data_IF_177411578291
#
_entry.id   IF_177411578291
#
_cell.length_a   1.000
_cell.length_b   1.000
_cell.length_c   1.000
_cell.angle_alpha   90.00
_cell.angle_beta   90.00
_cell.angle_gamma   90.00
#
_symmetry.space_group_name_H-M   'P 1'
#
loop_
_entity.id
_entity.type
_entity.pdbx_description
1 polymer ?
#
# COMPACT_ATOMS: atom_id res chain seq x y z
N UNK A 1 -7.88 -5.59 -43.76
CA UNK A 1 -6.82 -5.29 -43.16
C UNK A 1 -5.82 -6.61 -43.11
N UNK A 2 -5.02 -7.23 -43.75
CA UNK A 2 -3.76 -8.34 -43.58
C UNK A 2 -2.83 -7.80 -41.94
N UNK A 3 -3.09 -9.42 -41.57
CA UNK A 3 -2.18 -9.44 -40.48
C UNK A 3 -1.19 -10.21 -40.91
N UNK A 4 0.05 -9.87 -40.66
CA UNK A 4 1.22 -10.28 -41.32
C UNK A 4 1.76 -11.17 -40.41
N UNK A 5 1.72 -12.26 -40.41
CA UNK A 5 2.26 -13.86 -40.18
C UNK A 5 3.84 -14.02 -40.43
N UNK A 6 4.57 -13.91 -39.46
CA UNK A 6 6.46 -13.92 -39.80
C UNK A 6 6.69 -15.52 -39.72
N UNK A 7 7.57 -15.92 -40.56
CA UNK A 7 7.27 -17.92 -40.33
C UNK A 7 8.32 -18.25 -39.61
N UNK A 8 8.08 -19.43 -38.74
CA UNK A 8 9.08 -20.34 -38.13
C UNK A 8 9.74 -20.11 -39.01
N UNK A 9 11.23 -20.68 -39.15
CA UNK A 9 12.55 -21.93 -39.50
C UNK A 9 13.11 -22.53 -38.36
N UNK A 10 12.87 -24.17 -38.98
CA UNK A 10 12.78 -25.29 -37.98
C UNK A 10 14.61 -25.58 -37.73
N UNK A 11 14.28 -26.29 -36.80
CA UNK A 11 15.68 -26.72 -36.05
C UNK A 11 16.34 -27.66 -36.51
N UNK A 12 17.95 -27.40 -36.98
CA UNK A 12 18.62 -28.86 -37.01
C UNK A 12 19.67 -28.55 -37.69
N UNK A 13 21.25 -28.62 -36.91
CA UNK A 13 22.58 -29.76 -37.74
C UNK A 13 23.41 -28.37 -36.10
N UNK A 14 23.69 -29.90 -35.77
CA UNK A 14 25.03 -29.88 -34.56
C UNK A 14 26.13 -30.46 -35.90
N UNK A 15 26.80 -29.77 -35.84
CA UNK A 15 27.98 -29.96 -35.73
C UNK A 15 29.29 -29.27 -35.14
N UNK A 16 30.09 -29.64 -34.74
CA UNK A 16 31.35 -29.97 -33.96
C UNK A 16 32.72 -28.95 -34.57
N UNK A 17 33.34 -27.78 -34.40
CA UNK A 17 34.48 -26.92 -34.12
C UNK A 17 35.26 -26.44 -32.96
N UNK A 18 35.87 -26.68 -32.28
CA UNK A 18 36.97 -26.87 -32.16
C UNK A 18 37.69 -25.60 -31.52
N UNK A 19 38.25 -26.00 -30.29
CA UNK A 19 38.80 -25.67 -29.25
C UNK A 19 39.99 -24.34 -29.19
N UNK A 20 39.70 -22.98 -29.32
CA UNK A 20 40.95 -22.31 -28.99
C UNK A 20 40.18 -21.08 -27.96
N UNK A 21 41.34 -20.60 -27.28
CA UNK A 21 40.68 -19.88 -25.87
C UNK A 21 40.43 -18.76 -26.02
N UNK A 22 39.51 -17.89 -25.53
CA UNK A 22 39.24 -16.98 -25.33
C UNK A 22 39.48 -16.89 -23.83
N UNK A 23 40.92 -16.09 -23.45
CA UNK A 23 41.38 -15.16 -22.50
C UNK A 23 40.46 -14.51 -21.74
N UNK A 24 39.79 -14.29 -20.28
CA UNK A 24 38.59 -12.97 -20.27
C UNK A 24 39.96 -12.25 -19.43
N UNK A 25 40.46 -11.07 -19.58
CA UNK A 25 40.79 -9.98 -18.74
C UNK A 25 39.39 -9.60 -17.66
N UNK A 26 40.29 -10.18 -16.63
CA UNK A 26 39.71 -9.37 -15.22
C UNK A 26 40.30 -7.73 -15.55
N UNK A 27 38.67 -7.18 -16.10
CA UNK A 27 38.60 -5.48 -15.81
C UNK A 27 38.08 -5.61 -14.37
N UNK A 28 38.50 -4.89 -13.00
CA UNK A 28 38.31 -4.49 -11.90
C UNK A 28 36.52 -3.96 -12.36
N UNK A 29 35.57 -4.13 -11.64
CA UNK A 29 34.56 -3.49 -11.52
C UNK A 29 34.31 -2.55 -10.22
N UNK A 30 34.68 -1.30 -10.37
CA UNK A 30 34.38 -0.48 -9.18
C UNK A 30 32.51 -0.44 -9.07
N UNK A 31 32.52 -0.57 -7.60
CA UNK A 31 31.13 -0.49 -7.75
C UNK A 31 30.37 0.26 -7.85
N UNK A 32 28.90 -0.03 -8.90
CA UNK A 32 28.42 0.95 -9.54
C UNK A 32 27.79 1.99 -8.82
N UNK A 33 27.74 2.11 -7.65
CA UNK A 33 27.05 2.92 -6.94
C UNK A 33 28.53 4.32 -6.39
N UNK A 34 30.05 3.88 -6.64
CA UNK A 34 30.50 4.77 -6.50
C UNK A 34 30.63 5.95 -7.68
N UNK A 35 30.43 5.40 -8.98
CA UNK A 35 30.46 5.89 -10.39
C UNK A 35 29.32 6.84 -10.22
N UNK A 36 28.18 6.29 -9.66
CA UNK A 36 26.97 7.14 -9.83
C UNK A 36 26.95 8.23 -8.75
N UNK A 37 27.86 8.07 -7.42
CA UNK A 37 27.99 8.79 -6.72
C UNK A 37 29.06 9.99 -7.35
N UNK A 38 30.32 9.75 -8.16
CA UNK A 38 30.71 10.78 -8.65
C UNK A 38 30.00 11.28 -9.68
N UNK A 39 29.24 11.03 -10.56
CA UNK A 39 28.51 11.70 -11.82
C UNK A 39 27.49 12.61 -11.07
N UNK A 40 27.46 12.15 -10.06
CA UNK A 40 26.11 13.63 -9.00
C UNK A 40 26.62 14.67 -8.96
N UNK A 41 28.34 14.41 -8.03
CA UNK A 41 29.19 15.11 -7.88
C UNK A 41 29.38 16.39 -8.81
N UNK A 42 29.77 15.97 -10.31
CA UNK A 42 30.15 16.29 -11.39
C UNK A 42 29.29 16.71 -12.26
N UNK A 43 27.93 16.90 -11.85
CA UNK A 43 26.67 17.45 -12.12
C UNK A 43 26.31 19.06 -11.39
N UNK A 44 27.35 18.77 -9.75
CA UNK A 44 26.97 19.90 -9.58
C UNK A 44 27.53 20.98 -9.54
N UNK A 45 28.55 21.13 -11.01
CA UNK A 45 29.31 22.26 -11.09
C UNK A 45 28.63 22.22 -12.04
N UNK A 46 27.93 22.04 -13.07
CA UNK A 46 27.11 22.02 -14.66
C UNK A 46 25.84 22.89 -14.02
N UNK A 47 25.35 22.78 -12.78
CA UNK A 47 24.20 23.86 -12.42
C UNK A 47 24.23 24.95 -11.83
N UNK A 48 25.90 25.47 -11.35
CA UNK A 48 26.59 26.50 -11.22
C UNK A 48 26.03 27.62 -12.80
N UNK A 49 25.88 27.24 -13.65
CA UNK A 49 25.73 27.49 -15.15
C UNK A 49 24.35 27.42 -15.83
N UNK A 50 23.47 26.59 -14.95
CA UNK A 50 22.00 26.57 -15.60
C UNK A 50 20.85 27.60 -14.43
N UNK A 51 20.51 28.67 -15.36
CA UNK A 51 19.24 29.20 -14.52
C UNK A 51 18.02 28.75 -14.56
N UNK A 52 17.64 28.53 -13.66
CA UNK A 52 16.02 27.85 -13.32
C UNK A 52 14.92 28.72 -14.41
N UNK A 53 14.74 27.74 -15.35
CA UNK A 53 13.47 28.30 -16.18
C UNK A 53 12.51 28.77 -15.41
N UNK A 54 12.06 30.00 -15.46
CA UNK A 54 11.18 30.69 -14.52
C UNK A 54 9.71 30.10 -14.49
N UNK A 55 9.44 29.23 -15.29
CA UNK A 55 7.99 28.64 -15.45
C UNK A 55 7.33 27.88 -14.70
N UNK A 56 7.43 28.15 -13.76
CA UNK A 56 6.17 27.62 -12.77
C UNK A 56 5.29 27.83 -13.33
N UNK A 57 4.10 26.74 -13.57
CA UNK A 57 2.73 27.54 -14.17
C UNK A 57 2.30 27.62 -12.52
N UNK A 58 1.47 28.73 -12.74
CA UNK A 58 0.90 29.56 -11.47
C UNK A 58 -0.46 28.70 -11.28
N UNK A 59 -0.49 27.84 -10.54
CA UNK A 59 -1.62 26.97 -10.06
C UNK A 59 -2.65 28.37 -9.18
N UNK A 60 -3.12 29.00 -9.49
CA UNK A 60 -4.15 29.91 -9.15
C UNK A 60 -4.73 28.95 -7.92
N UNK A 61 -4.58 29.32 -6.62
CA UNK A 61 -6.09 28.85 -5.92
C UNK A 61 -7.20 29.01 -5.73
N UNK A 62 -7.61 28.37 -6.62
CA UNK A 62 -9.56 28.42 -6.98
C UNK A 62 -9.90 28.18 -5.73
N UNK A 63 -10.57 29.39 -4.96
CA UNK A 63 -12.18 29.23 -4.20
C UNK A 63 -12.36 27.78 -4.33
N UNK A 64 -12.36 27.47 -3.53
CA UNK A 64 -13.16 25.87 -3.67
C UNK A 64 -15.01 26.39 -3.26
N UNK A 65 -15.41 25.89 -4.22
CA UNK A 65 -16.89 26.71 -4.50
C UNK A 65 -17.64 25.35 -2.99
N UNK A 66 -18.66 25.97 -2.29
CA UNK A 66 -19.71 24.97 -1.35
C UNK A 66 -19.64 24.29 -2.43
N UNK A 67 -19.45 23.19 -2.02
CA UNK A 67 -19.85 21.55 -2.68
C UNK A 67 -21.31 21.65 -2.61
N UNK A 68 -22.29 21.75 -4.06
CA UNK A 68 -23.50 21.24 -4.14
C UNK A 68 -23.84 20.26 -3.32
N UNK A 69 -24.96 20.40 -2.88
CA UNK A 69 -25.69 19.36 -1.84
C UNK A 69 -25.61 17.75 -2.67
N UNK A 70 -24.82 17.48 -2.67
CA UNK A 70 -24.68 15.70 -3.48
C UNK A 70 -26.29 15.40 -3.59
N UNK A 71 -26.37 14.74 -4.94
CA UNK A 71 -28.12 14.35 -5.69
C UNK A 71 -27.79 13.09 -4.50
N UNK A 72 -29.09 13.20 -3.72
CA UNK A 72 -28.97 11.40 -3.16
C UNK A 72 -29.61 10.64 -4.53
N UNK A 73 -28.58 9.97 -4.51
CA UNK A 73 -28.51 8.72 -5.65
C UNK A 73 -30.14 8.08 -4.39
N UNK A 74 -31.03 7.79 -5.24
CA UNK A 74 -31.79 6.92 -4.51
C UNK A 74 -31.73 5.82 -4.26
N UNK A 75 -31.96 4.66 -3.04
CA UNK A 75 -31.64 3.34 -3.63
C UNK A 75 -32.78 2.85 -4.38
N UNK A 76 -32.51 1.89 -5.13
CA UNK A 76 -33.17 1.02 -6.38
C UNK A 76 -32.61 -0.16 -6.00
N UNK A 77 -33.63 -1.06 -5.16
CA UNK A 77 -33.68 -2.56 -4.51
C UNK A 77 -33.57 -2.43 -2.76
N UNK A 78 -33.93 -3.89 -2.79
CA UNK A 78 -33.95 -4.14 -1.61
C UNK A 78 -32.42 -3.35 -0.74
N UNK A 79 -32.58 -4.27 0.91
CA UNK A 79 -31.32 -3.90 1.88
C UNK A 79 -30.10 -4.64 1.34
N UNK A 80 -29.99 -4.80 0.22
CA UNK A 80 -28.66 -5.77 -0.29
C UNK A 80 -27.28 -5.46 0.21
N UNK A 81 -26.65 -5.62 0.79
CA UNK A 81 -25.54 -4.97 1.71
C UNK A 81 -24.32 -6.09 1.52
N UNK A 82 -23.46 -5.49 0.91
CA UNK A 82 -21.83 -6.18 1.22
C UNK A 82 -21.67 -6.56 2.64
N UNK A 83 -21.62 -7.62 2.97
CA UNK A 83 -21.21 -8.55 4.52
C UNK A 83 -19.68 -8.88 4.43
N UNK A 84 -18.97 -8.73 5.30
CA UNK A 84 -17.90 -9.71 5.49
C UNK A 84 -17.70 -10.88 5.96
N UNK A 85 -17.91 -11.76 5.66
CA UNK A 85 -18.28 -13.11 6.04
C UNK A 85 -16.63 -14.33 6.08
N UNK A 86 -15.64 -13.69 5.98
CA UNK A 86 -14.71 -13.90 6.57
C UNK A 86 -13.39 -13.16 5.87
N UNK A 87 -12.39 -13.37 6.91
CA UNK A 87 -11.07 -12.50 6.90
C UNK A 87 -9.53 -13.68 7.06
N UNK A 88 -8.70 -12.85 6.36
CA UNK A 88 -7.49 -13.43 6.33
C UNK A 88 -6.11 -12.62 6.50
N UNK A 89 -5.03 -12.99 7.28
CA UNK A 89 -3.93 -12.35 6.91
C UNK A 89 -2.75 -12.91 6.70
N UNK A 90 -1.35 -12.55 5.97
CA UNK A 90 -0.54 -12.80 5.75
C UNK A 90 0.59 -11.99 6.13
N UNK A 91 1.80 -12.37 7.07
CA UNK A 91 2.70 -11.65 7.39
C UNK A 91 4.32 -12.60 7.07
N UNK A 92 5.01 -11.71 6.08
CA UNK A 92 6.33 -12.72 5.97
C UNK A 92 6.99 -13.07 7.26
N UNK A 93 7.77 -13.81 7.07
CA UNK A 93 8.51 -14.69 8.24
C UNK A 93 9.51 -13.61 8.69
N UNK A 94 10.24 -13.08 7.55
CA UNK A 94 11.16 -12.47 8.25
C UNK A 94 11.24 -10.79 9.05
N UNK A 95 11.63 -11.30 10.62
CA UNK A 95 11.47 -9.83 11.39
C UNK A 95 12.23 -8.60 10.94
N UNK A 96 11.95 -7.67 11.06
CA UNK A 96 13.47 -6.23 11.42
C UNK A 96 12.76 -5.19 11.96
N UNK A 97 13.83 -4.89 12.87
CA UNK A 97 13.77 -4.31 14.30
C UNK A 97 13.95 -2.99 13.86
N UNK A 98 13.99 -2.05 14.73
CA UNK A 98 14.54 -0.66 14.25
C UNK A 98 15.85 -0.59 14.38
N UNK A 99 16.52 -1.82 15.56
CA UNK A 99 17.84 -1.41 15.71
C UNK A 99 18.77 -2.18 14.30
N UNK A 100 18.13 -3.23 13.75
CA UNK A 100 18.45 -3.47 12.62
C UNK A 100 18.57 -2.37 11.42
N UNK A 101 17.61 -1.55 11.36
CA UNK A 101 17.44 -0.26 10.48
C UNK A 101 18.71 0.43 11.05
N UNK A 102 18.69 0.59 12.19
CA UNK A 102 20.00 1.35 12.81
C UNK A 102 21.63 0.81 12.17
N UNK A 103 21.40 -0.50 11.76
CA UNK A 103 22.84 -0.55 11.19
C UNK A 103 23.44 0.10 9.83
N UNK A 104 22.08 0.18 9.02
CA UNK A 104 22.06 0.59 7.37
C UNK A 104 22.36 2.03 7.43
N UNK A 105 21.39 2.66 8.46
CA UNK A 105 21.21 4.19 8.32
C UNK A 105 21.19 4.39 9.62
N UNK A 106 21.19 6.65 9.71
CA UNK A 106 21.03 7.14 10.37
C UNK A 106 20.23 7.61 11.48
N UNK A 107 19.80 6.46 12.10
CA UNK A 107 18.28 5.91 13.13
C UNK A 107 18.83 5.55 14.54
N UNK A 108 17.66 5.58 14.96
CA UNK A 108 17.81 4.81 16.71
C UNK A 108 16.29 4.06 16.86
N UNK A 109 16.49 3.09 17.97
CA UNK A 109 15.05 2.18 18.43
C UNK A 109 14.15 3.33 19.17
N UNK A 110 14.69 4.75 19.91
CA UNK A 110 14.10 5.51 20.96
C UNK A 110 13.92 6.61 19.51
N UNK A 111 14.03 7.13 18.61
CA UNK A 111 14.01 8.38 17.52
C UNK A 111 12.73 6.89 16.80
N UNK A 112 12.78 5.93 16.69
CA UNK A 112 11.69 5.48 15.21
C UNK A 112 10.71 5.24 16.17
N UNK A 113 11.02 4.99 17.52
CA UNK A 113 9.61 4.76 18.69
C UNK A 113 8.75 5.89 18.80
N UNK A 114 9.38 6.82 18.98
CA UNK A 114 8.97 8.22 19.70
C UNK A 114 8.14 9.00 18.11
N UNK A 115 8.78 8.51 16.90
CA UNK A 115 8.05 9.25 16.16
C UNK A 115 6.80 9.01 15.62
N UNK A 116 7.30 7.26 15.34
CA UNK A 116 6.08 6.42 14.34
C UNK A 116 5.23 5.47 15.74
N UNK A 117 5.93 5.09 16.90
CA UNK A 117 5.57 3.80 17.67
C UNK A 117 5.75 2.70 17.19
N UNK A 118 6.59 2.25 16.05
CA UNK A 118 6.85 1.29 15.51
C UNK A 118 8.24 0.58 16.14
N UNK A 119 8.22 -0.71 16.04
CA UNK A 119 9.31 -1.35 16.93
C UNK A 119 9.76 -2.59 15.86
N UNK A 120 8.75 -2.86 15.92
CA UNK A 120 9.40 -4.33 14.41
C UNK A 120 8.53 -3.83 12.71
N UNK A 121 9.28 -4.30 11.94
CA UNK A 121 8.09 -5.02 10.86
C UNK A 121 8.86 -6.39 10.25
N UNK A 122 7.93 -6.67 9.46
CA UNK A 122 8.11 -7.38 8.49
C UNK A 122 8.30 -7.63 7.12
N UNK A 123 9.48 -8.12 6.65
CA UNK A 123 9.99 -8.11 5.18
C UNK A 123 9.79 -9.38 4.30
N UNK A 124 9.28 -9.51 2.89
CA UNK A 124 9.46 -10.41 1.87
C UNK A 124 11.01 -10.85 1.77
N UNK A 125 11.60 -12.33 1.72
CA UNK A 125 12.47 -12.44 0.96
C UNK A 125 12.53 -11.99 -0.32
N UNK A 126 13.71 -12.06 -1.65
CA UNK A 126 13.43 -11.65 -2.41
C UNK A 126 12.83 -13.40 -3.21
N UNK A 127 11.83 -12.81 -4.27
CA UNK A 127 11.09 -13.68 -4.62
C UNK A 127 9.52 -13.95 -4.58
N UNK A 128 9.78 -13.31 -3.62
CA UNK A 128 8.14 -13.27 -2.83
C UNK A 128 7.43 -11.73 -3.31
N UNK A 129 6.08 -11.83 -4.13
CA UNK A 129 5.72 -10.77 -4.30
C UNK A 129 4.39 -10.16 -3.99
N UNK A 130 3.99 -8.75 -3.77
CA UNK A 130 2.82 -8.14 -3.25
C UNK A 130 1.32 -8.69 -4.15
N UNK A 131 1.48 -9.80 -4.52
CA UNK A 131 0.14 -10.74 -5.16
C UNK A 131 0.56 -12.16 -4.65
N UNK A 132 1.73 -12.53 -3.59
CA UNK A 132 2.01 -13.66 -3.05
C UNK A 132 1.07 -13.52 -1.75
N UNK A 133 1.47 -12.39 -1.03
CA UNK A 133 1.16 -12.20 -0.08
C UNK A 133 -0.28 -12.07 -0.07
N UNK A 134 -0.77 -11.24 -1.14
CA UNK A 134 -2.81 -11.05 -1.87
C UNK A 134 -2.79 -12.43 -1.73
N UNK A 135 -2.99 -13.76 -2.25
CA UNK A 135 -3.07 -15.15 -2.49
C UNK A 135 -3.20 -15.75 -0.75
N UNK A 136 -2.25 -15.61 -0.61
CA UNK A 136 -1.72 -16.37 0.83
C UNK A 136 -2.69 -15.85 2.04
N UNK A 137 -3.12 -14.49 1.95
CA UNK A 137 -4.18 -13.86 2.93
C UNK A 137 -5.56 -13.59 2.12
N UNK A 138 -5.67 -14.19 1.25
CA UNK A 138 -7.36 -14.36 0.51
C UNK A 138 -7.82 -16.60 0.89
N UNK A 139 -6.50 -17.09 0.29
CA UNK A 139 -6.71 -18.40 1.00
C UNK A 139 -7.05 -18.40 2.47
N UNK A 140 -6.80 -17.83 3.03
CA UNK A 140 -7.54 -18.23 4.42
C UNK A 140 -8.45 -17.14 4.86
N UNK A 141 -8.68 -16.10 4.34
CA UNK A 141 -10.29 -15.57 4.21
C UNK A 141 -11.27 -16.29 3.66
N UNK A 142 -10.81 -16.66 2.81
CA UNK A 142 -11.79 -18.15 1.82
C UNK A 142 -12.37 -19.21 2.93
N UNK A 143 -11.32 -19.71 3.68
CA UNK A 143 -11.11 -20.76 4.49
C UNK A 143 -11.85 -20.39 5.63
N UNK A 144 -12.07 -18.82 6.10
CA UNK A 144 -12.35 -18.51 6.98
C UNK A 144 -14.14 -18.02 6.74
N UNK A 145 -14.15 -17.69 5.77
CA UNK A 145 -15.94 -17.27 5.28
C UNK A 145 -16.98 -18.63 4.74
N UNK A 146 -15.30 -20.30 5.00
CA UNK A 146 -16.21 -21.31 4.37
C UNK A 146 -17.15 -21.14 3.20
N UNK A 147 -15.68 -20.50 1.96
CA UNK A 147 -16.49 -20.56 0.61
C UNK A 147 -15.11 -21.10 -0.42
N UNK A 148 -15.73 -21.49 -1.26
CA UNK A 148 -15.51 -22.44 -2.27
C UNK A 148 -14.42 -21.22 -2.94
N UNK A 149 -13.00 -21.28 -3.89
CA UNK A 149 -12.74 -20.89 -4.99
C UNK A 149 -13.97 -20.14 -6.10
N UNK A 150 -14.04 -21.30 -6.65
CA UNK A 150 -15.18 -21.44 -7.62
C UNK A 150 -16.53 -20.18 -7.24
N UNK A 151 -16.83 -20.16 -6.12
CA UNK A 151 -17.97 -19.45 -5.86
C UNK A 151 -17.61 -17.32 -5.69
N UNK A 152 -16.68 -17.29 -5.83
CA UNK A 152 -15.90 -16.08 -6.08
C UNK A 152 -16.36 -15.60 -7.11
N UNK A 153 -16.76 -14.47 -7.66
CA UNK A 153 -17.67 -13.86 -8.58
C UNK A 153 -17.20 -12.18 -9.06
N UNK A 154 -16.21 -11.86 -8.02
CA UNK A 154 -15.34 -10.85 -8.38
C UNK A 154 -13.84 -10.27 -7.32
N UNK A 155 -12.93 -10.31 -7.89
CA UNK A 155 -11.67 -9.59 -7.18
C UNK A 155 -11.76 -7.94 -7.32
N UNK A 156 -11.46 -7.70 -6.04
CA UNK A 156 -10.89 -6.36 -5.71
C UNK A 156 -9.31 -6.19 -5.63
N UNK A 157 -8.75 -5.57 -6.10
CA UNK A 157 -6.98 -5.89 -5.28
C UNK A 157 -6.56 -4.00 -4.63
N UNK A 158 -6.10 -3.62 -4.39
CA UNK A 158 -5.49 -2.58 -3.60
C UNK A 158 -4.34 -2.65 -3.12
N UNK A 159 -3.14 -1.90 -4.14
CA UNK A 159 -2.11 -2.18 -3.72
C UNK A 159 -1.71 -0.29 -4.32
N UNK A 160 -0.52 -0.47 -4.02
CA UNK A 160 0.55 0.63 -4.28
C UNK A 160 1.88 0.20 -4.59
N UNK A 161 2.16 -1.26 -4.45
CA UNK A 161 3.26 -1.94 -4.58
C UNK A 161 3.05 -3.41 -5.66
N UNK A 162 2.33 -3.31 -6.90
CA UNK A 162 2.15 -3.97 -7.39
C UNK A 162 2.94 -4.80 -8.14
N UNK A 163 3.27 -6.07 -8.36
CA UNK A 163 4.76 -7.10 -8.98
C UNK A 163 5.11 -6.24 -10.10
N UNK A 164 3.91 -5.99 -11.02
CA UNK A 164 4.23 -5.24 -12.43
C UNK A 164 3.82 -3.59 -12.10
N UNK A 165 4.34 -2.92 -13.41
CA UNK A 165 3.47 -1.64 -13.55
C UNK A 165 2.01 -1.92 -14.03
N UNK A 166 2.17 -2.67 -15.01
CA UNK A 166 1.27 -3.38 -15.69
C UNK A 166 1.21 -4.65 -16.37
N UNK A 167 0.25 -5.87 -16.26
CA UNK A 167 -0.99 -5.68 -15.14
C UNK A 167 -0.97 -5.32 -13.95
N UNK A 168 -2.05 -5.41 -13.61
CA UNK A 168 -2.53 -5.22 -12.31
C UNK A 168 -1.84 -6.61 -11.35
N UNK A 169 -2.56 -6.45 -10.01
CA UNK A 169 -2.25 -7.16 -8.70
C UNK A 169 -3.35 -8.49 -9.17
N UNK A 170 -4.26 -8.43 -9.18
CA UNK A 170 -5.86 -8.81 -9.23
C UNK A 170 -5.63 -10.23 -10.30
N UNK A 171 -5.72 -9.77 -11.30
CA UNK A 171 -5.12 -10.93 -12.40
C UNK A 171 -4.11 -11.73 -12.09
N UNK A 172 -2.96 -11.75 -11.25
CA UNK A 172 -1.91 -12.37 -11.08
C UNK A 172 -2.90 -13.19 -10.07
N UNK A 173 -3.58 -12.49 -8.68
CA UNK A 173 -3.74 -13.38 -7.85
C UNK A 173 -4.88 -14.30 -8.42
N UNK A 174 -5.82 -13.92 -9.49
CA UNK A 174 -6.45 -14.82 -9.87
C UNK A 174 -5.86 -15.94 -10.52
N UNK A 175 -5.30 -16.23 -11.06
CA UNK A 175 -4.18 -17.38 -11.68
C UNK A 175 -4.02 -17.91 -10.78
N UNK A 176 -3.27 -17.23 -9.86
CA UNK A 176 -2.53 -18.52 -8.63
C UNK A 176 -3.57 -18.55 -7.87
N UNK A 177 -4.87 -18.07 -7.98
CA UNK A 177 -6.24 -18.73 -6.87
C UNK A 177 -6.83 -20.29 -7.62
N UNK A 178 -6.52 -19.62 -8.93
CA UNK A 178 -7.30 -20.84 -9.65
C UNK A 178 -8.58 -20.34 -10.18
N UNK A 179 -8.76 -18.98 -10.11
CA UNK A 179 -10.21 -18.25 -9.95
C UNK A 179 -11.08 -18.70 -11.48
N UNK A 180 -10.83 -18.95 -12.57
CA UNK A 180 -11.11 -19.33 -13.84
C UNK A 180 -10.98 -18.21 -14.50
N UNK A 181 -12.43 -17.72 -14.61
CA UNK A 181 -12.79 -16.04 -16.00
C UNK A 181 -13.75 -15.52 -14.86
N UNK A 182 -13.02 -15.01 -13.60
CA UNK A 182 -13.66 -14.32 -13.02
C UNK A 182 -13.31 -12.74 -13.29
N UNK A 183 -14.03 -11.61 -13.34
CA UNK A 183 -13.32 -10.65 -13.32
C UNK A 183 -12.69 -9.82 -12.44
N UNK A 184 -11.59 -9.24 -12.34
CA UNK A 184 -10.49 -9.26 -11.42
C UNK A 184 -10.07 -7.47 -11.89
N UNK A 185 -9.93 -6.46 -10.65
CA UNK A 185 -9.33 -5.05 -10.89
C UNK A 185 -8.23 -4.59 -10.02
N UNK A 186 -7.92 -3.17 -9.86
CA UNK A 186 -6.85 -3.14 -9.12
C UNK A 186 -7.42 -1.55 -8.84
N UNK A 187 -7.41 -1.38 -7.32
CA UNK A 187 -7.30 0.17 -7.20
C UNK A 187 -6.53 0.66 -6.58
N UNK A 188 -5.68 2.00 -6.41
CA UNK A 188 -4.79 2.45 -6.46
C UNK A 188 -5.04 3.79 -5.19
N UNK A 189 -5.07 3.71 -4.16
CA UNK A 189 -5.99 4.74 -3.40
C UNK A 189 -5.15 4.45 -2.10
N UNK A 190 -3.78 4.06 -2.59
CA UNK A 190 -2.52 3.69 -1.54
C UNK A 190 -3.09 3.44 0.37
N UNK A 191 -3.41 4.35 1.13
CA UNK A 191 -3.16 3.70 2.75
C UNK A 191 -5.02 3.57 2.33
N UNK A 192 -6.20 4.48 1.62
CA UNK A 192 -7.27 4.20 1.75
C UNK A 192 -7.84 2.97 0.72
N UNK A 193 -6.69 2.62 0.32
CA UNK A 193 -7.73 1.25 -0.61
C UNK A 193 -8.48 0.53 -0.33
N UNK A 194 -8.58 0.21 1.04
CA UNK A 194 -9.69 -0.84 1.48
C UNK A 194 -10.66 0.15 1.71
N UNK A 195 -10.66 1.17 2.14
CA UNK A 195 -12.06 1.81 2.13
C UNK A 195 -13.16 2.15 0.80
N UNK A 196 -11.90 2.63 -0.61
CA UNK A 196 -12.45 2.62 -1.82
C UNK A 196 -12.79 1.02 -1.90
N UNK A 197 -12.49 0.00 -1.87
CA UNK A 197 -12.50 -1.29 -2.19
C UNK A 197 -13.57 -1.82 -1.45
N UNK A 198 -14.01 -1.53 -0.04
CA UNK A 198 -15.73 -1.51 0.60
C UNK A 198 -16.81 -1.00 -0.25
N UNK A 199 -16.21 0.16 -0.68
CA UNK A 199 -17.53 1.05 -1.70
C UNK A 199 -17.67 0.56 -2.71
N UNK A 200 -16.46 0.16 -3.41
CA UNK A 200 -16.72 -0.69 -4.68
C UNK A 200 -17.64 -1.85 -4.83
N UNK A 201 -17.34 -3.14 -3.98
CA UNK A 201 -17.29 -4.24 -3.47
C UNK A 201 -19.17 -3.51 -2.66
N UNK A 202 -19.53 -2.94 -2.62
CA UNK A 202 -20.86 -2.67 -1.51
C UNK A 202 -21.79 -2.28 -3.04
N UNK A 203 -21.22 -1.23 -3.82
CA UNK A 203 -22.11 -0.88 -4.86
C UNK A 203 -21.82 -1.81 -5.85
N UNK A 204 -20.98 -2.82 -6.38
CA UNK A 204 -21.32 -4.01 -7.27
C UNK A 204 -22.45 -5.02 -6.68
N UNK A 205 -22.46 -5.13 -5.34
CA UNK A 205 -23.85 -6.51 -4.36
C UNK A 205 -24.73 -5.94 -4.84
N UNK A 206 -24.75 -4.61 -4.46
CA UNK A 206 -26.11 -3.66 -4.53
C UNK A 206 -26.87 -3.61 -5.93
N UNK A 207 -26.11 -3.49 -7.04
CA UNK A 207 -26.55 -3.33 -8.49
C UNK A 207 -26.49 -4.92 -8.81
N UNK A 208 -26.36 -5.96 -8.09
CA UNK A 208 -26.24 -6.83 -8.52
C UNK A 208 -25.47 -7.94 -8.97
N UNK A 209 -24.45 -7.18 -9.87
CA UNK A 209 -23.13 -7.23 -10.41
C UNK A 209 -21.76 -8.30 -9.20
N UNK A 210 -22.19 -8.68 -8.56
CA UNK A 210 -21.26 -9.44 -7.98
C UNK A 210 -22.10 -9.89 -6.41
N UNK A 211 -21.77 -11.16 -5.98
CA UNK A 211 -22.48 -11.89 -4.70
C UNK A 211 -21.74 -12.46 -3.62
N UNK A 212 -20.40 -12.95 -4.36
CA UNK A 212 -19.26 -13.32 -3.38
C UNK A 212 -17.86 -12.83 -4.14
N UNK A 213 -17.43 -11.47 -3.30
CA UNK A 213 -16.34 -10.77 -3.58
C UNK A 213 -15.10 -11.19 -2.92
N UNK A 214 -14.08 -11.09 -3.04
CA UNK A 214 -12.56 -10.88 -2.70
C UNK A 214 -12.17 -9.69 -2.71
N UNK A 215 -11.98 -8.93 -1.38
CA UNK A 215 -11.47 -7.68 -1.37
C UNK A 215 -10.17 -7.76 -1.06
N UNK A 216 -8.78 -7.84 -1.31
CA UNK A 216 -7.19 -7.66 -0.78
C UNK A 216 -7.03 -6.34 -1.33
N UNK A 217 -6.31 -5.94 0.43
CA UNK A 217 -4.83 -5.18 -0.02
C UNK A 217 -3.91 -5.58 0.45
N UNK A 218 -2.91 -5.91 -0.33
CA UNK A 218 -1.28 -6.26 0.22
C UNK A 218 -0.13 -5.78 -0.32
N UNK A 219 0.50 -5.43 0.03
CA UNK A 219 1.95 -4.82 -0.18
C UNK A 219 3.47 -5.06 -0.02
N UNK A 220 4.32 -5.40 -0.44
CA UNK A 220 5.73 -5.06 -0.78
C UNK A 220 6.64 -4.11 -0.52
N UNK A 221 6.63 -3.34 0.52
CA UNK A 221 7.09 -1.67 0.31
C UNK A 221 8.80 -2.10 0.38
N UNK A 222 9.35 -3.54 1.22
CA UNK A 222 10.39 -4.13 1.28
C UNK A 222 11.71 -3.31 -0.27
N UNK A 223 10.77 -3.38 -1.27
CA UNK A 223 10.77 -3.43 -3.11
C UNK A 223 11.54 -1.87 -3.20
N UNK A 224 10.94 -0.88 -2.41
CA UNK A 224 11.32 0.40 -2.40
C UNK A 224 12.41 0.71 -1.82
N UNK A 225 13.01 0.12 -0.66
CA UNK A 225 14.16 0.31 0.20
C UNK A 225 15.57 0.93 -0.38
N UNK A 226 16.18 1.69 -0.17
CA UNK A 226 17.16 1.95 -1.11
C UNK A 226 18.82 1.49 -1.23
N UNK A 227 18.37 0.18 -0.22
CA UNK A 227 19.79 -0.64 0.04
C UNK A 227 20.17 -1.41 -0.82
N UNK A 228 21.26 -1.60 -1.35
CA UNK A 228 22.32 -2.14 -1.82
C UNK A 228 21.92 -3.67 -1.41
N UNK A 229 22.13 -4.48 -2.44
CA UNK A 229 22.37 -6.50 -1.97
C UNK A 229 23.26 -6.73 -0.92
N UNK A 230 24.58 -5.99 -0.51
CA UNK A 230 25.40 -6.17 0.44
C UNK A 230 24.72 -5.45 1.42
N UNK A 231 24.45 -4.33 1.53
CA UNK A 231 23.09 -3.27 2.79
C UNK A 231 22.01 -4.10 3.26
N UNK A 232 21.49 -5.09 2.39
CA UNK A 232 20.32 -6.36 2.82
C UNK A 232 21.08 -7.37 3.96
N UNK A 233 22.42 -7.88 3.20
CA UNK A 233 23.50 -8.83 3.57
C UNK A 233 23.17 -8.61 5.40
N UNK A 234 24.15 -7.18 5.22
CA UNK A 234 24.46 -6.90 7.03
C UNK A 234 23.49 -6.42 7.44
N UNK A 235 22.12 -5.81 6.90
CA UNK A 235 21.42 -5.77 8.09
C UNK A 235 20.54 -6.30 8.22
N UNK A 236 20.17 -7.83 7.72
CA UNK A 236 20.25 -8.76 8.44
C UNK A 236 21.27 -9.74 9.21
N UNK A 237 22.62 -9.78 9.36
CA UNK A 237 23.83 -9.95 9.51
C UNK A 237 23.97 -11.21 9.13
N UNK A 238 24.07 -10.99 7.66
CA UNK A 238 24.39 -12.25 7.14
C UNK A 238 26.02 -11.81 6.54
N UNK A 239 26.49 -11.09 6.57
CA UNK A 239 27.88 -10.16 6.24
C UNK A 239 28.23 -9.27 7.32
N UNK A 240 29.00 -9.22 7.98
CA UNK A 240 30.42 -8.09 8.96
C UNK A 240 30.63 -7.05 7.87
N UNK A 241 30.20 -7.03 6.96
CA UNK A 241 30.70 -5.81 5.96
C UNK A 241 30.02 -4.45 6.10
N UNK A 242 30.30 -3.48 6.98
CA UNK A 242 29.05 -2.44 6.74
C UNK A 242 29.12 -1.27 5.63
N UNK A 243 27.73 -0.59 5.48
CA UNK A 243 27.64 0.33 4.07
C UNK A 243 28.52 0.76 4.33
N UNK A 244 29.82 1.41 2.79
CA UNK A 244 29.86 2.68 2.71
C UNK A 244 29.44 3.66 3.53
N UNK A 245 30.65 4.87 3.88
CA UNK A 245 29.95 6.24 4.27
C UNK A 245 28.85 6.83 3.60
N UNK A 246 29.11 6.15 1.70
CA UNK A 246 28.43 6.81 0.84
C UNK A 246 26.70 6.53 1.03
N UNK A 247 27.05 4.97 0.68
CA UNK A 247 25.37 3.96 1.04
C UNK A 247 24.77 4.34 2.27
N UNK A 248 25.43 4.64 3.70
CA UNK A 248 24.47 5.12 4.41
C UNK A 248 23.99 6.49 4.68
N UNK A 249 24.75 7.38 3.65
CA UNK A 249 24.62 8.77 3.96
C UNK A 249 23.23 8.83 2.74
N UNK A 250 23.09 8.06 1.67
CA UNK A 250 22.12 7.77 0.96
C UNK A 250 20.69 6.84 1.62
N UNK A 251 21.16 6.04 2.50
CA UNK A 251 20.00 5.26 3.11
C UNK A 251 18.86 6.02 3.96
N UNK A 252 19.93 7.00 4.80
CA UNK A 252 20.07 8.43 5.92
C UNK A 252 18.89 8.96 5.01
N UNK A 253 18.87 9.77 3.96
CA UNK A 253 18.39 10.37 2.93
C UNK A 253 16.84 10.31 3.50
N UNK A 254 16.36 8.79 3.22
CA UNK A 254 14.92 8.55 2.56
C UNK A 254 14.26 7.99 4.20
N UNK A 255 15.21 7.84 5.34
CA UNK A 255 14.66 7.30 6.70
C UNK A 255 13.40 7.50 7.50
N UNK A 256 12.82 9.17 6.80
CA UNK A 256 11.99 9.49 7.36
C UNK A 256 10.58 8.59 6.91
N UNK A 257 11.03 8.04 6.18
CA UNK A 257 9.76 7.04 5.58
C UNK A 257 9.53 5.60 5.48
N UNK A 258 11.01 4.84 5.53
CA UNK A 258 11.55 3.69 5.28
C UNK A 258 11.33 2.91 6.55
N UNK A 259 11.64 3.63 7.67
CA UNK A 259 11.67 3.34 9.32
C UNK A 259 9.93 3.42 9.33
N UNK A 260 9.12 3.13 8.67
CA UNK A 260 7.45 2.99 8.67
C UNK A 260 6.97 1.76 8.15
N UNK A 261 7.36 1.43 7.04
CA UNK A 261 6.80 0.24 6.55
C UNK A 261 7.20 -0.82 7.00
N UNK A 262 6.45 -2.27 6.51
CA UNK A 262 6.09 -3.37 6.48
C UNK A 262 5.54 -3.71 5.59
N UNK A 263 5.79 -5.14 5.42
CA UNK A 263 5.38 -5.70 4.13
C UNK A 263 4.16 -6.94 4.95
N UNK A 264 2.86 -7.05 4.34
CA UNK A 264 1.73 -7.58 4.41
C UNK A 264 0.87 -7.85 3.10
N UNK A 265 0.12 -9.07 3.37
CA UNK A 265 -1.18 -9.16 2.85
C UNK A 265 -2.41 -9.56 3.66
N UNK A 266 -3.42 -8.81 3.35
CA UNK A 266 -4.62 -9.02 4.48
C UNK A 266 -6.10 -8.94 3.10
N UNK A 267 -6.98 -9.66 3.32
CA UNK A 267 -7.90 -9.96 2.81
C UNK A 267 -9.28 -10.46 3.38
N UNK A 268 -10.46 -9.44 2.76
CA UNK A 268 -12.27 -10.20 3.02
C UNK A 268 -12.62 -10.94 2.51
N UNK A 269 -13.85 -11.67 2.69
CA UNK A 269 -14.51 -12.37 1.84
C UNK A 269 -15.75 -11.71 2.20
N UNK A 270 -16.55 -10.98 1.00
CA UNK A 270 -17.41 -10.52 1.33
C UNK A 270 -18.58 -10.85 0.35
N UNK A 271 -20.13 -11.49 1.00
CA UNK A 271 -21.13 -11.46 0.47
C UNK A 271 -21.77 -10.48 0.28
N UNK A 272 -23.58 -11.36 -0.38
CA UNK A 272 -24.64 -10.23 -0.79
C UNK A 272 -25.62 -10.95 0.09
N UNK A 273 -26.26 -9.86 1.31
CA UNK A 273 -27.05 -10.73 2.42
C UNK A 273 -27.98 -9.30 2.28
N UNK A 274 -29.29 -10.16 1.75
CA UNK A 274 -30.79 -9.29 1.43
C UNK A 274 -31.53 -8.72 2.69
N UNK A 275 -30.93 -9.49 3.89
CA UNK A 275 -31.89 -8.90 5.19
C UNK A 275 -31.90 -7.57 5.66
N UNK A 276 -30.34 -6.81 4.75
CA UNK A 276 -29.93 -5.26 5.92
C UNK A 276 -29.21 -5.34 7.14
N UNK A 277 -29.48 -6.30 7.74
CA UNK A 277 -29.24 -6.73 9.70
C UNK A 277 -27.48 -6.20 9.44
N UNK A 278 -26.92 -6.60 8.67
CA UNK A 278 -24.98 -6.28 8.78
C UNK A 278 -24.76 -5.60 7.53
N UNK A 279 -23.15 -5.98 7.48
CA UNK A 279 -22.55 -5.13 5.82
C UNK A 279 -22.48 -3.64 6.52
N UNK A 280 -22.19 -2.96 5.05
CA UNK A 280 -21.81 -1.85 5.14
C UNK A 280 -22.85 -1.28 4.71
N UNK A 281 -22.99 -0.17 6.13
CA UNK A 281 -23.88 0.75 6.21
C UNK A 281 -23.94 1.96 5.81
N UNK A 282 -23.00 3.08 6.19
CA UNK A 282 -22.52 4.22 5.29
C UNK A 282 -21.02 4.08 5.00
N UNK A 283 -20.72 5.23 3.84
CA UNK A 283 -19.87 5.43 3.98
C UNK A 283 -19.33 6.81 3.27
N UNK A 284 -18.29 7.64 3.36
CA UNK A 284 -18.09 9.09 3.62
C UNK A 284 -16.36 9.20 2.93
N UNK A 285 -16.23 9.25 1.39
CA UNK A 285 -14.58 9.29 0.99
C UNK A 285 -14.69 10.53 0.36
N UNK A 286 -13.52 11.06 0.41
CA UNK A 286 -12.80 11.94 -0.12
C UNK A 286 -11.92 12.30 -0.65
N UNK A 287 -11.15 13.02 -1.75
CA UNK A 287 -10.18 13.41 -1.98
C UNK A 287 -9.87 14.74 -2.37
N UNK A 288 -8.77 15.39 -2.35
CA UNK A 288 -8.27 16.35 -2.55
C UNK A 288 -6.84 16.25 -3.61
N UNK A 289 -6.51 16.31 -4.82
CA UNK A 289 -6.03 15.93 -5.86
C UNK A 289 -4.65 17.07 -6.14
N UNK A 290 -5.48 18.36 -5.67
CA UNK A 290 -3.81 19.51 -5.71
C UNK A 290 -3.34 19.27 -4.40
N UNK A 291 -3.13 18.46 -3.58
CA UNK A 291 -2.34 18.27 -2.53
C UNK A 291 -1.30 16.47 -3.01
N UNK A 292 -1.44 16.18 -4.52
CA UNK A 292 -0.74 14.92 -4.82
C UNK A 292 0.79 15.23 -4.51
N UNK A 293 1.52 16.22 -4.57
CA UNK A 293 2.72 16.52 -4.36
C UNK A 293 3.28 16.50 -2.70
N UNK A 294 2.65 16.08 -1.81
CA UNK A 294 2.73 16.15 -0.05
C UNK A 294 2.59 14.73 0.01
N UNK A 295 2.81 13.65 -0.70
CA UNK A 295 2.95 12.02 -0.73
C UNK A 295 2.80 11.29 -1.83
N UNK A 296 4.18 11.50 -2.55
CA UNK A 296 4.47 10.77 -3.87
C UNK A 296 5.53 10.39 -4.45
N UNK A 297 5.52 9.08 -5.26
CA UNK A 297 7.06 9.09 -6.25
C UNK A 297 7.09 10.11 -7.16
N UNK A 298 8.14 10.37 -6.99
CA UNK A 298 8.64 11.47 -8.56
C UNK A 298 8.75 10.88 -9.31
N UNK A 299 9.44 9.80 -9.71
CA UNK A 299 9.79 9.54 -11.02
C UNK A 299 9.37 7.91 -11.24
N UNK A 300 9.93 6.97 -12.17
CA UNK A 300 9.12 5.87 -12.63
C UNK A 300 7.83 5.90 -13.27
N UNK A 301 7.27 7.10 -13.28
CA UNK A 301 6.12 6.91 -13.90
C UNK A 301 6.00 8.15 -15.56
N UNK A 302 5.55 8.00 -16.15
CA UNK A 302 5.00 8.43 -17.19
C UNK A 302 5.19 9.87 -17.66
N UNK A 303 5.81 10.64 -16.59
CA UNK A 303 5.75 12.13 -16.11
C UNK A 303 6.95 12.46 -17.59
N UNK A 304 8.25 11.56 -17.33
CA UNK A 304 9.63 11.75 -17.63
C UNK A 304 9.40 10.86 -19.20
N UNK A 305 10.41 11.85 -20.45
CA UNK A 305 10.64 11.12 -21.44
C UNK A 305 12.42 11.02 -21.91
N UNK A 306 12.42 9.89 -21.59
CA UNK A 306 12.28 8.64 -21.64
C UNK A 306 11.57 8.05 -20.55
N UNK A 307 10.54 6.95 -20.33
CA UNK A 307 10.12 6.79 -19.27
C UNK A 307 10.78 6.12 -18.12
N UNK A 308 12.32 5.98 -18.51
CA UNK A 308 13.05 6.09 -16.99
C UNK A 308 14.75 6.20 -17.66
N UNK A 309 15.09 6.54 -16.38
CA UNK A 309 16.71 6.89 -16.90
C UNK A 309 17.87 7.07 -15.70
N UNK A 310 18.74 6.50 -15.78
CA UNK A 310 20.01 6.51 -15.25
C UNK A 310 20.02 7.37 -13.95
N UNK A 311 19.79 8.64 -14.19
CA UNK A 311 19.73 9.92 -13.48
C UNK A 311 18.13 10.21 -12.22
N UNK A 312 17.32 9.42 -12.88
CA UNK A 312 16.49 9.42 -11.99
C UNK A 312 16.46 7.87 -10.83
N UNK A 313 17.44 7.86 -10.95
CA UNK A 313 18.01 6.54 -10.03
C UNK A 313 18.53 7.37 -9.19
N UNK A 314 19.85 7.80 -9.55
CA UNK A 314 20.80 8.76 -8.89
C UNK A 314 20.37 9.90 -8.12
N UNK A 315 18.55 10.31 -8.43
CA UNK A 315 18.68 11.75 -7.56
C UNK A 315 17.71 10.64 -6.60
N UNK A 316 17.04 9.09 -6.58
CA UNK A 316 16.59 8.91 -5.83
C UNK A 316 14.36 8.97 -5.89
N UNK A 317 14.67 9.50 -7.59
CA UNK A 317 12.92 9.74 -7.69
C UNK A 317 12.06 8.38 -7.59
N UNK A 318 12.42 7.40 -7.45
CA UNK A 318 12.12 6.34 -7.57
C UNK A 318 11.20 5.69 -6.02
N UNK A 319 12.05 6.65 -4.81
CA UNK A 319 11.65 6.57 -3.65
C UNK A 319 10.50 7.55 -3.42
N UNK A 320 9.56 7.33 -2.48
CA UNK A 320 8.43 8.17 -2.06
C UNK A 320 9.08 8.77 -1.55
N UNK A 321 8.82 10.74 -1.64
CA UNK A 321 8.75 11.95 -0.88
C UNK A 321 7.41 12.17 -0.32
N UNK A 322 7.68 12.49 1.18
CA UNK A 322 6.73 13.37 2.08
C UNK A 322 6.79 14.27 2.85
N UNK A 323 5.87 15.34 2.78
CA UNK A 323 5.95 16.64 3.43
C UNK A 323 5.26 16.22 5.29
N UNK A 324 6.21 15.17 6.02
CA UNK A 324 5.42 14.77 6.99
C UNK A 324 4.35 15.45 8.21
N UNK A 325 5.11 17.09 8.15
CA UNK A 325 4.59 17.80 9.05
C UNK A 325 2.68 18.51 8.83
N UNK A 326 2.85 18.51 7.12
CA UNK A 326 1.71 18.80 6.37
C UNK A 326 0.65 17.28 6.23
N UNK A 327 1.47 16.14 5.82
CA UNK A 327 0.47 15.28 6.04
C UNK A 327 0.08 14.71 7.49
N UNK A 328 0.83 14.83 8.49
CA UNK A 328 0.46 14.77 9.91
C UNK A 328 -0.78 15.46 9.92
N UNK A 329 -0.92 16.94 9.47
CA UNK A 329 -1.81 17.95 10.26
C UNK A 329 -3.12 17.52 9.32
N UNK A 330 -3.36 17.24 8.05
CA UNK A 330 -3.75 16.78 7.51
C UNK A 330 -4.90 15.40 7.50
N UNK A 331 -3.89 14.52 8.02
CA UNK A 331 -4.72 13.24 8.30
C UNK A 331 -5.33 13.13 9.76
N UNK A 332 -5.11 14.08 10.51
CA UNK A 332 -5.48 14.40 11.80
C UNK A 332 -7.11 14.81 11.55
N UNK A 333 -6.92 16.24 10.94
CA UNK A 333 -8.00 16.62 10.55
C UNK A 333 -8.66 15.71 9.91
N UNK A 334 -8.42 15.02 8.44
CA UNK A 334 -9.79 14.86 7.83
C UNK A 334 -10.54 13.63 8.34
N UNK A 335 -9.15 12.68 9.39
CA UNK A 335 -9.76 11.50 9.71
C UNK A 335 -11.31 11.74 10.55
N UNK A 336 -10.64 13.13 11.73
CA UNK A 336 -11.64 13.42 12.87
C UNK A 336 -12.90 14.09 11.86
N UNK A 337 -13.19 14.35 11.13
CA UNK A 337 -13.65 15.00 9.92
C UNK A 337 -15.10 13.70 9.56
N UNK A 338 -14.65 13.09 8.64
CA UNK A 338 -15.18 12.26 8.43
C UNK A 338 -15.89 10.78 8.98
N UNK A 339 -14.91 10.63 10.29
CA UNK A 339 -15.36 9.78 11.10
C UNK A 339 -16.80 10.73 11.98
N UNK A 340 -16.90 11.88 12.31
CA UNK A 340 -17.83 12.66 12.64
C UNK A 340 -19.01 12.86 11.66
N UNK A 341 -18.34 12.80 10.48
CA UNK A 341 -20.12 13.03 9.31
C UNK A 341 -20.25 11.55 9.69
N UNK A 342 -19.74 10.66 9.10
CA UNK A 342 -20.16 9.38 8.91
C UNK A 342 -21.03 8.66 9.97
N UNK A 343 -20.79 9.07 11.67
CA UNK A 343 -21.48 8.69 12.87
C UNK A 343 -22.56 9.67 12.78
N UNK A 344 -22.74 10.90 12.94
CA UNK A 344 -23.72 11.69 12.68
C UNK A 344 -24.92 11.76 11.67
N UNK A 345 -24.77 11.46 10.30
CA UNK A 345 -25.19 10.79 9.15
C UNK A 345 -26.31 9.62 9.62
N UNK A 346 -25.56 8.93 10.21
CA UNK A 346 -26.36 7.45 10.58
C UNK A 346 -26.69 7.61 12.01
N UNK A 347 -26.94 8.94 13.23
CA UNK A 347 -27.30 9.13 13.87
C UNK A 347 -27.18 8.29 15.05
N UNK A 348 -25.91 7.64 14.95
CA UNK A 348 -24.99 7.12 15.91
C UNK A 348 -23.81 7.99 16.84
N UNK A 349 -23.22 7.47 17.85
CA UNK A 349 -22.10 8.03 18.34
C UNK A 349 -21.23 7.11 18.79
N UNK A 350 -19.90 7.39 19.41
CA UNK A 350 -18.55 6.66 19.40
C UNK A 350 -19.57 5.60 20.47
N UNK A 351 -20.07 6.05 21.68
CA UNK A 351 -20.55 5.21 22.78
C UNK A 351 -21.45 3.77 22.18
N UNK A 352 -21.93 3.84 20.70
CA UNK A 352 -22.37 2.82 20.36
C UNK A 352 -21.70 2.01 19.44
N UNK A 353 -20.16 2.72 18.96
CA UNK A 353 -19.47 1.77 18.12
C UNK A 353 -18.59 0.77 18.76
N UNK A 354 -18.66 -0.46 18.45
CA UNK A 354 -18.13 -1.44 19.47
C UNK A 354 -16.55 -1.54 19.30
N UNK A 355 -15.86 -1.32 18.02
CA UNK A 355 -14.53 -1.28 17.62
C UNK A 355 -14.42 0.19 16.70
N UNK A 356 -13.18 0.72 16.82
CA UNK A 356 -12.46 1.60 15.86
C UNK A 356 -10.84 1.28 14.74
N UNK A 357 -11.05 0.84 13.67
CA UNK A 357 -10.10 0.71 13.02
C UNK A 357 -9.90 1.72 12.38
N UNK A 358 -8.42 2.28 12.88
CA UNK A 358 -7.83 3.33 12.23
C UNK A 358 -6.56 2.80 11.14
N UNK A 359 -6.36 3.48 10.31
CA UNK A 359 -4.94 3.20 9.13
C UNK A 359 -3.66 3.20 9.91
N UNK A 360 -2.95 2.78 10.12
CA UNK A 360 -1.77 2.31 10.55
C UNK A 360 -0.24 3.20 9.99
N UNK A 361 -0.80 4.42 10.08
CA UNK A 361 0.49 5.24 9.30
C UNK A 361 1.12 5.87 10.51
N UNK A 362 1.24 6.31 11.46
CA UNK A 362 2.21 6.16 12.84
C UNK A 362 1.10 6.40 13.75
N UNK A 363 1.52 5.95 14.80
CA UNK A 363 0.79 5.62 16.35
C UNK A 363 0.02 7.05 16.90
N UNK A 364 1.01 8.05 16.67
CA UNK A 364 0.97 9.43 17.02
C UNK A 364 -0.35 10.23 16.42
N UNK A 365 -0.53 9.97 15.15
CA UNK A 365 -1.60 10.32 14.32
C UNK A 365 -3.04 9.39 14.75
N UNK A 366 -3.10 8.08 15.55
CA UNK A 366 -4.20 7.52 15.62
C UNK A 366 -4.59 8.00 17.49
N UNK A 367 -3.15 8.43 18.27
CA UNK A 367 -3.76 8.57 19.34
C UNK A 367 -4.52 9.80 19.18
N UNK A 368 -3.98 11.11 18.31
CA UNK A 368 -4.54 12.32 17.95
C UNK A 368 -6.06 11.82 17.93
N UNK A 369 -6.85 11.14 16.41
CA UNK A 369 -7.87 10.99 16.85
C UNK A 369 -8.36 10.55 17.74
N UNK A 370 -7.94 9.75 18.49
CA UNK A 370 -8.48 8.71 19.27
C UNK A 370 -8.90 9.78 20.47
N UNK A 371 -7.86 10.65 20.90
CA UNK A 371 -8.68 11.40 21.87
C UNK A 371 -9.45 12.89 21.19
N UNK A 372 -9.47 13.49 20.29
CA UNK A 372 -10.50 14.27 19.65
C UNK A 372 -11.77 13.83 19.43
N UNK A 373 -12.24 12.24 19.09
CA UNK A 373 -13.18 11.59 19.29
C UNK A 373 -13.84 11.26 20.64
N UNK A 374 -12.90 11.59 21.55
CA UNK A 374 -13.05 10.97 22.43
C UNK A 374 -13.82 8.71 22.50
N UNK A 375 -12.83 8.32 22.17
CA UNK A 375 -12.86 7.35 22.08
C UNK A 375 -12.27 6.23 22.99
N UNK A 376 -12.78 5.41 23.90
CA UNK A 376 -11.89 4.69 25.01
C UNK A 376 -10.63 3.53 23.99
N UNK A 377 -9.89 3.30 25.38
CA UNK A 377 -8.92 2.70 24.68
C UNK A 377 -9.05 1.01 24.27
N UNK A 378 -9.98 0.85 25.19
CA UNK A 378 -10.74 -0.47 25.10
C UNK A 378 -10.90 -0.46 23.44
N UNK A 379 -12.00 0.12 22.54
CA UNK A 379 -12.34 0.05 21.46
C UNK A 379 -11.36 0.36 20.23
N UNK A 380 -9.74 0.46 20.82
CA UNK A 380 -9.44 1.13 19.56
C UNK A 380 -8.16 -0.12 19.52
N UNK A 381 -7.69 -0.42 18.23
CA UNK A 381 -6.50 -1.49 18.00
C UNK A 381 -5.39 -0.99 17.67
N UNK A 382 -4.13 -1.48 18.03
CA UNK A 382 -2.73 -0.67 17.49
C UNK A 382 -1.99 -1.82 17.41
N UNK A 383 -1.48 -2.09 15.79
CA UNK A 383 -0.56 -3.23 15.72
C UNK A 383 0.64 -2.82 15.21
N UNK A 384 0.35 -1.24 14.86
CA UNK A 384 2.13 -0.59 13.96
C UNK A 384 3.25 -0.88 14.61
N UNK A 385 3.26 -1.08 16.27
CA UNK A 385 4.20 -1.58 16.73
C UNK A 385 4.83 -3.09 16.48
N UNK A 386 4.33 -3.54 15.75
CA UNK A 386 4.66 -5.15 15.07
C UNK A 386 4.56 -5.06 14.07
N UNK A 387 3.94 -4.55 13.11
CA UNK A 387 3.78 -4.52 11.70
C UNK A 387 4.70 -3.35 11.04
N UNK A 388 4.57 -2.70 11.08
CA UNK A 388 4.65 -0.86 10.86
C UNK A 388 3.62 -0.94 10.10
N UNK A 389 3.66 0.07 9.15
CA UNK A 389 2.59 0.81 8.05
C UNK A 389 2.64 -0.44 6.80
N UNK A 390 1.77 -1.00 6.59
CA UNK A 390 1.02 -2.31 5.72
C UNK A 390 0.18 -1.53 4.64
N UNK A 391 -0.05 0.01 4.33
CA UNK A 391 -0.92 0.49 3.76
C UNK A 391 -2.03 0.11 3.42
N UNK A 392 -2.63 -0.46 2.42
CA UNK A 392 -3.34 -0.96 2.01
C UNK A 392 -4.26 -2.46 2.68
N UNK A 393 -3.27 -2.98 3.07
CA UNK A 393 -3.53 -4.00 4.16
C UNK A 393 -3.90 -3.95 5.57
N UNK A 394 -3.76 -3.28 5.99
CA UNK A 394 -3.61 -2.52 7.21
C UNK A 394 -4.61 -2.55 8.17
N UNK A 395 -6.06 -2.02 7.12
CA UNK A 395 -7.46 -1.84 8.25
C UNK A 395 -7.91 -3.60 8.17
N UNK A 396 -7.63 -4.07 6.59
CA UNK A 396 -7.89 -5.95 6.74
C UNK A 396 -7.44 -6.44 7.69
N UNK A 397 -5.84 -6.33 7.94
CA UNK A 397 -5.08 -7.12 9.16
C UNK A 397 -5.87 -6.68 10.19
N UNK A 398 -6.11 -5.63 10.40
CA UNK A 398 -6.85 -5.08 12.17
C UNK A 398 -8.22 -5.48 11.96
N UNK A 399 -8.63 -5.82 10.89
CA UNK A 399 -10.08 -6.45 11.25
C UNK A 399 -9.87 -7.92 11.63
N UNK A 400 -8.90 -9.21 10.51
CA UNK A 400 -8.18 -10.49 10.98
C UNK A 400 -8.24 -10.58 12.25
N UNK A 401 -7.38 -9.61 12.86
CA UNK A 401 -6.69 -9.97 14.01
C UNK A 401 -7.94 -10.12 15.17
N UNK A 402 -8.76 -9.08 15.20
CA UNK A 402 -9.58 -8.79 16.12
C UNK A 402 -10.75 -9.55 15.98
N UNK A 403 -11.01 -10.14 15.04
CA UNK A 403 -11.64 -11.37 14.46
C UNK A 403 -11.01 -12.60 15.19
N UNK A 404 -9.80 -12.78 14.98
CA UNK A 404 -8.82 -13.82 15.51
C UNK A 404 -8.82 -14.03 17.19
N UNK A 405 -8.35 -12.99 17.84
CA UNK A 405 -8.70 -12.32 18.72
C UNK A 405 -10.05 -12.83 19.85
N UNK A 406 -10.84 -12.56 19.20
CA UNK A 406 -12.39 -12.21 19.80
C UNK A 406 -13.18 -10.87 20.14
N UNK A 407 -11.92 -10.46 19.90
CA UNK A 407 -12.68 -8.91 19.83
C UNK A 407 -13.53 -8.42 19.04
N UNK A 408 -14.06 -8.64 17.61
CA UNK A 408 -14.75 -8.40 17.20
C UNK A 408 -15.82 -9.93 17.12
N UNK A 409 -17.05 -9.09 17.17
CA UNK A 409 -18.43 -10.31 16.77
C UNK A 409 -19.20 -9.87 15.69
N UNK A 410 -20.02 -11.37 15.26
CA UNK A 410 -21.15 -10.42 14.71
C UNK A 410 -22.16 -9.68 15.37
N UNK A 411 -22.41 -8.65 14.06
CA UNK A 411 -23.52 -7.65 14.63
C UNK A 411 -22.91 -6.59 15.62
N UNK A 412 -21.61 -6.57 15.34
CA UNK A 412 -21.11 -5.04 16.13
C UNK A 412 -20.69 -4.37 15.43
N UNK A 413 -21.09 -2.94 15.86
CA UNK A 413 -20.80 -1.81 14.76
C UNK A 413 -19.29 -1.55 15.19
N UNK A 414 -18.71 -1.57 13.71
CA UNK A 414 -17.37 -0.76 13.67
C UNK A 414 -16.84 -0.23 12.69
N UNK A 415 -16.25 1.05 13.24
CA UNK A 415 -15.86 2.47 12.37
C UNK A 415 -14.40 2.22 11.76
N UNK A 416 -14.71 2.29 10.50
CA UNK A 416 -13.33 2.27 9.74
C UNK A 416 -12.41 3.25 9.26
N UNK A 417 -11.26 4.10 9.43
CA UNK A 417 -10.67 5.25 9.15
C UNK A 417 -9.69 5.28 8.84
N UNK A 418 -9.00 6.07 7.15
CA UNK A 418 -8.04 6.02 6.80
C UNK A 418 -7.96 7.71 6.32
N UNK A 419 -6.31 7.79 5.97
CA UNK A 419 -5.78 8.98 4.99
C UNK A 419 -5.13 8.18 4.63
N UNK A 420 -4.33 8.89 3.56
CA UNK A 420 -3.40 8.80 2.70
C UNK A 420 -3.46 9.75 1.32
N UNK A 421 -1.70 8.82 0.64
CA UNK A 421 -1.70 9.79 -0.58
C UNK A 421 -3.01 9.68 -1.56
N UNK A 422 -2.88 10.93 -2.19
CA UNK A 422 -3.73 11.40 -2.97
C UNK A 422 -4.03 12.76 -2.92
N UNK A 423 -4.50 13.96 -1.92
CA UNK A 423 -4.39 13.35 -0.53
C UNK A 423 -6.22 12.60 -0.72
N UNK A 424 -6.15 11.28 -0.53
CA UNK A 424 -7.21 10.92 0.20
C UNK A 424 -7.81 10.41 1.51
N UNK A 425 -9.24 9.98 1.73
CA UNK A 425 -9.38 9.95 3.55
C UNK A 425 -10.92 9.40 3.08
N UNK A 426 -10.94 8.51 4.41
CA UNK A 426 -12.56 8.10 4.22
C UNK A 426 -12.45 6.88 5.41
N UNK A 427 -14.18 7.64 5.98
CA UNK A 427 -14.59 6.36 7.12
C UNK A 427 -15.43 5.62 6.31
N UNK A 428 -15.78 4.66 6.80
CA UNK A 428 -16.85 3.29 6.71
C UNK A 428 -17.42 2.69 8.12
N UNK A 429 -19.08 2.61 8.06
CA UNK A 429 -19.41 2.45 9.20
C UNK A 429 -19.95 0.91 8.65
N UNK A 430 -19.73 -0.20 9.39
CA UNK A 430 -20.20 -1.12 9.30
C UNK A 430 -20.44 -1.91 10.48
N UNK A 431 -21.10 -2.94 9.96
CA UNK A 431 -22.23 -3.96 11.07
C UNK A 431 -21.67 -5.27 10.56
N UNK A 432 -20.29 -5.83 11.55
CA UNK A 432 -20.09 -7.23 11.37
C UNK A 432 -21.05 -8.30 11.19
#
# INVERSE_FOLDING_TARGET
>A
MEVVVLPAEPAGLFRSAGSEGLRVEEHHRRPLVEDLVERAAAHREVRRHLTPSQHRPTIVPSRVPAQPDRIAIAPRGGPMRAVIVGSGSEIPPTVVTNRMLSRVMDTSDEWIRERSGVETRYYVEPGTTTSDLGVAAARRALVAARVEPSAVDLVVFATMTPDHYFPGAGPLLQAKLGLGNVPCFDIRQQCVGFLYGLQLVDAHVRAGLARTVLLVGAEVHSGFMPYTAANWDYLYGRTDVPPTPAEHEWNSRFRHLTVLFGDAGAAVVMRAEEDGSRGVIDQVLGTDGAEYDKLYVPGTGFKHRPYTDPEQFARGDHIPVMDGRYVFKLATTRMVEVAQQVLERNRVTIDDVSLVLMHQANRRINEHCQKVLGIPDAKVIHNIQKYGNTTAATIPLLWDEAAREGRLRQGDLVLLVAFGAGMSWGATLVRA
#
